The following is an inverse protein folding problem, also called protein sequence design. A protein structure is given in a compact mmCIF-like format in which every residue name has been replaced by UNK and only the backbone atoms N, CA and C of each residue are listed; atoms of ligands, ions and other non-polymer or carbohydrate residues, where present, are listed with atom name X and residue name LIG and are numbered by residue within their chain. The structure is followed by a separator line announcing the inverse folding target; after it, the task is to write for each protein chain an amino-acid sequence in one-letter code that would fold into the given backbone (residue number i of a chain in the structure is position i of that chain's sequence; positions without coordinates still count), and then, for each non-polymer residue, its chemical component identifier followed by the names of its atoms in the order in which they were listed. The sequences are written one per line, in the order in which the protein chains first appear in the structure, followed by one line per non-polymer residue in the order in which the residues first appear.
data_IF_542370180616
#
_entry.id   IF_542370180616
#
_cell.length_a   1.000
_cell.length_b   1.000
_cell.length_c   1.000
_cell.angle_alpha   90.00
_cell.angle_beta   90.00
_cell.angle_gamma   90.00
#
_symmetry.space_group_name_H-M   'P 1'
#
loop_
_entity.id
_entity.type
_entity.pdbx_description
1 polymer ?
#
# COMPACT_ATOMS: atom_id res chain seq x y z
N UNK A 1 -40.05 -13.15 22.58
CA UNK A 1 -38.19 -12.78 22.90
C UNK A 1 -37.67 -13.66 21.66
N UNK A 2 -37.42 -13.44 20.71
CA UNK A 2 -36.22 -14.29 20.17
C UNK A 2 -35.79 -13.60 18.70
N UNK A 3 -35.98 -12.46 18.80
CA UNK A 3 -35.62 -11.31 17.74
C UNK A 3 -34.00 -10.35 17.82
N UNK A 4 -33.75 -10.44 19.39
CA UNK A 4 -32.24 -10.32 19.71
C UNK A 4 -31.10 -11.09 19.25
N UNK A 5 -31.06 -12.54 19.54
CA UNK A 5 -29.69 -13.15 18.64
C UNK A 5 -29.69 -13.43 17.42
N UNK A 6 -30.07 -13.03 16.39
CA UNK A 6 -29.79 -13.19 14.80
C UNK A 6 -29.30 -12.16 14.85
N UNK A 7 -29.53 -10.89 15.03
CA UNK A 7 -29.05 -9.57 14.56
C UNK A 7 -27.06 -9.49 15.25
N UNK A 8 -26.95 -10.04 16.20
CA UNK A 8 -25.54 -10.55 16.80
C UNK A 8 -24.51 -11.14 16.02
N UNK A 9 -25.37 -12.56 15.63
CA UNK A 9 -24.90 -13.79 14.69
C UNK A 9 -24.67 -12.86 13.13
N UNK A 10 -25.34 -12.03 12.51
CA UNK A 10 -24.81 -11.04 11.48
C UNK A 10 -23.57 -10.43 11.44
N UNK A 11 -24.26 -9.45 12.58
CA UNK A 11 -22.87 -8.75 12.43
C UNK A 11 -21.36 -9.15 13.33
N UNK A 12 -21.72 -9.99 13.94
CA UNK A 12 -20.10 -10.87 14.23
C UNK A 12 -19.30 -11.76 13.07
N UNK A 13 -20.35 -12.35 12.10
CA UNK A 13 -20.09 -12.56 10.92
C UNK A 13 -19.28 -11.74 9.82
N UNK A 14 -20.21 -10.78 9.53
CA UNK A 14 -19.81 -9.49 8.79
C UNK A 14 -18.26 -9.01 9.32
N UNK A 15 -18.09 -8.69 10.56
CA UNK A 15 -16.89 -8.10 11.32
C UNK A 15 -15.76 -9.29 10.98
N UNK A 16 -16.15 -10.71 11.28
CA UNK A 16 -15.37 -11.46 11.01
C UNK A 16 -14.59 -11.46 9.46
N UNK A 17 -15.79 -11.58 8.11
CA UNK A 17 -15.60 -11.72 7.14
C UNK A 17 -14.92 -10.18 6.54
N UNK A 18 -14.79 -9.01 7.46
CA UNK A 18 -14.10 -7.83 6.91
C UNK A 18 -12.67 -8.01 7.46
N UNK A 19 -12.87 -8.41 8.96
CA UNK A 19 -10.82 -8.87 9.41
C UNK A 19 -10.02 -9.81 8.49
N UNK A 20 -10.88 -10.60 8.16
CA UNK A 20 -10.36 -11.60 6.74
C UNK A 20 -9.62 -11.03 5.91
N UNK A 21 -10.65 -9.87 4.82
CA UNK A 21 -10.19 -9.79 3.97
C UNK A 21 -9.57 -8.11 4.09
N UNK A 22 -9.27 -7.56 5.24
CA UNK A 22 -7.96 -6.44 5.38
C UNK A 22 -6.91 -7.26 5.70
N UNK A 23 -7.01 -8.49 6.31
CA UNK A 23 -6.43 -9.36 6.89
C UNK A 23 -5.27 -9.62 4.99
N UNK A 24 -6.04 -10.22 4.39
CA UNK A 24 -5.83 -10.59 3.33
C UNK A 24 -4.71 -9.60 2.83
N UNK A 25 -5.18 -8.46 1.92
CA UNK A 25 -5.50 -7.17 1.06
C UNK A 25 -4.04 -6.88 2.17
N UNK A 26 -3.30 -6.65 3.18
CA UNK A 26 -2.41 -6.89 3.51
C UNK A 26 -1.32 -7.08 3.65
N UNK A 27 -1.42 -9.06 3.57
CA UNK A 27 -0.59 -9.77 3.08
C UNK A 27 0.08 -9.48 1.48
N UNK A 28 -1.28 -9.41 0.57
CA UNK A 28 -0.89 -9.26 -0.60
C UNK A 28 -0.23 -8.23 -0.79
N UNK A 29 -0.20 -6.48 -0.29
CA UNK A 29 0.78 -5.27 -0.23
C UNK A 29 2.16 -6.03 -0.30
N UNK A 30 2.16 -6.54 1.15
CA UNK A 30 3.68 -6.40 1.82
C UNK A 30 4.19 -7.58 0.55
N UNK A 31 3.75 -9.05 -0.13
CA UNK A 31 4.26 -9.60 -0.87
C UNK A 31 4.80 -9.16 -2.03
N UNK A 32 4.08 -8.31 -2.52
CA UNK A 32 4.44 -7.38 -3.77
C UNK A 32 5.21 -6.34 -3.75
N UNK A 33 5.58 -5.74 -2.37
CA UNK A 33 6.67 -4.70 -1.84
C UNK A 33 7.80 -5.81 -1.44
N UNK A 34 7.65 -6.70 -1.09
CA UNK A 34 8.91 -7.14 -0.59
C UNK A 34 10.02 -6.87 -1.39
N UNK A 35 9.97 -7.55 -2.60
CA UNK A 35 10.82 -7.62 -3.31
C UNK A 35 11.51 -5.91 -3.49
N UNK A 36 11.23 -4.89 -3.38
CA UNK A 36 11.31 -3.56 -3.47
C UNK A 36 11.45 -2.63 -2.63
N UNK A 37 11.15 -3.28 -1.37
CA UNK A 37 10.66 -3.00 -0.09
C UNK A 37 12.17 -1.84 0.33
N UNK A 38 13.27 -2.60 0.76
CA UNK A 38 14.61 -2.15 0.50
C UNK A 38 15.04 -0.83 -0.02
N UNK A 39 14.61 -0.40 -1.61
CA UNK A 39 15.18 0.67 -2.43
C UNK A 39 13.74 1.52 -2.03
N UNK A 40 12.17 1.07 -2.09
CA UNK A 40 11.42 2.47 -1.27
C UNK A 40 11.53 2.79 -0.48
N UNK A 41 12.04 2.03 0.89
CA UNK A 41 12.50 2.35 2.04
C UNK A 41 13.86 3.46 1.83
N UNK A 42 14.66 3.70 1.19
CA UNK A 42 15.69 3.96 0.77
C UNK A 42 15.57 5.47 -0.12
N UNK A 43 14.15 5.38 -0.78
CA UNK A 43 13.81 6.40 -2.04
C UNK A 43 13.32 7.26 -0.92
N UNK A 44 12.62 6.67 -0.01
CA UNK A 44 11.59 7.53 0.35
C UNK A 44 12.75 8.60 1.67
N UNK A 45 13.32 8.08 2.71
CA UNK A 45 14.36 8.39 3.53
C UNK A 45 15.19 9.64 2.76
N UNK A 46 15.65 9.27 1.58
CA UNK A 46 16.24 10.38 0.77
C UNK A 46 15.41 11.78 0.42
N UNK A 47 14.30 10.93 -0.10
CA UNK A 47 13.38 12.19 -0.55
C UNK A 47 12.71 13.30 0.30
N UNK A 48 12.16 12.98 1.15
CA UNK A 48 11.87 12.92 2.86
C UNK A 48 12.58 13.83 3.37
N UNK A 49 13.92 13.62 3.55
CA UNK A 49 15.18 14.02 4.74
C UNK A 49 15.92 15.50 3.06
N UNK A 50 15.62 15.36 1.78
CA UNK A 50 16.21 16.08 1.12
C UNK A 50 15.31 17.13 0.42
N UNK A 51 13.89 17.05 0.18
CA UNK A 51 12.90 18.16 0.26
C UNK A 51 12.82 18.73 1.18
N UNK A 52 12.95 18.56 2.63
CA UNK A 52 13.14 19.37 3.68
C UNK A 52 14.34 20.56 3.45
N UNK A 53 15.39 20.27 2.76
CA UNK A 53 16.63 21.02 2.59
C UNK A 53 16.46 21.90 1.46
N UNK A 54 15.73 21.25 0.41
CA UNK A 54 15.50 21.95 -0.77
C UNK A 54 14.47 23.40 -0.43
N UNK A 55 12.93 22.37 0.01
CA UNK A 55 12.41 23.91 0.52
C UNK A 55 12.44 24.95 1.29
N UNK A 56 13.39 24.52 2.46
CA UNK A 56 14.06 25.62 3.02
C UNK A 56 15.22 26.51 2.63
N UNK A 57 15.89 26.03 2.11
CA UNK A 57 17.38 26.58 1.62
C UNK A 57 17.12 27.22 0.03
N UNK A 58 16.68 26.32 -0.75
CA UNK A 58 16.31 26.93 -2.36
C UNK A 58 15.05 27.76 -2.52
N UNK A 59 14.03 27.22 -1.99
CA UNK A 59 12.76 28.00 -2.06
C UNK A 59 12.13 28.64 -0.68
N UNK A 60 12.75 29.05 0.06
CA UNK A 60 12.24 29.50 1.34
C UNK A 60 11.03 30.27 1.52
N UNK A 61 9.93 30.25 0.63
CA UNK A 61 8.79 31.13 1.33
C UNK A 61 7.54 30.47 1.33
N UNK A 62 7.71 28.86 1.33
CA UNK A 62 6.35 27.93 1.65
C UNK A 62 6.84 27.35 3.34
N UNK A 63 5.39 27.07 3.83
CA UNK A 63 5.42 25.98 5.25
C UNK A 63 6.45 24.74 4.55
N UNK A 64 7.01 24.51 6.09
CA UNK A 64 7.74 23.42 6.07
C UNK A 64 7.98 22.82 7.42
N UNK A 65 7.65 21.74 7.93
CA UNK A 65 8.24 21.03 8.86
C UNK A 65 8.79 20.24 8.84
N UNK A 66 9.74 20.46 9.35
CA UNK A 66 10.95 19.46 10.00
C UNK A 66 10.99 18.15 10.86
N UNK A 67 10.00 18.04 11.74
CA UNK A 67 9.35 17.18 12.27
C UNK A 67 8.98 16.18 12.04
N UNK A 68 7.73 16.70 10.77
CA UNK A 68 6.93 15.71 10.18
C UNK A 68 7.54 14.77 9.09
N UNK A 69 8.24 15.27 8.34
CA UNK A 69 9.13 14.56 7.56
C UNK A 69 10.39 13.50 8.08
N UNK A 70 10.98 14.37 9.72
CA UNK A 70 11.87 13.63 9.85
C UNK A 70 11.54 12.09 10.68
N UNK A 71 9.84 12.56 11.27
CA UNK A 71 9.00 10.91 11.38
C UNK A 71 9.01 10.60 10.81
N UNK A 72 8.73 10.28 9.23
CA UNK A 72 8.32 10.02 8.18
C UNK A 72 9.81 9.21 7.61
N UNK A 73 10.68 9.70 7.56
CA UNK A 73 11.99 9.32 7.34
C UNK A 73 12.42 7.95 8.42
N UNK A 74 12.19 8.63 10.08
CA UNK A 74 12.37 7.29 11.15
C UNK A 74 11.56 6.36 10.87
N UNK A 75 10.36 6.65 9.74
CA UNK A 75 8.98 5.61 10.05
C UNK A 75 9.49 4.68 8.83
N UNK A 76 10.39 4.99 7.69
CA UNK A 76 10.99 3.94 6.59
C UNK A 76 12.31 3.21 7.20
N UNK A 77 12.76 3.60 8.61
CA UNK A 77 14.30 3.30 8.82
C UNK A 77 13.94 1.57 8.78
N UNK A 78 13.03 1.24 10.14
CA UNK A 78 12.64 -0.12 10.33
C UNK A 78 12.55 -1.13 8.82
N UNK A 79 12.15 -0.65 7.86
CA UNK A 79 11.72 -0.97 6.29
C UNK A 79 13.01 -1.10 5.30
N UNK A 80 14.16 -0.38 6.06
CA UNK A 80 15.37 -1.46 5.92
C UNK A 80 15.97 -2.61 6.29
N UNK A 81 15.83 -2.68 7.39
CA UNK A 81 16.33 -4.26 7.97
C UNK A 81 15.43 -5.08 7.39
N UNK A 82 14.33 -4.69 6.73
CA UNK A 82 12.60 -6.09 6.46
C UNK A 82 13.26 -7.57 6.43
N UNK A 83 14.62 -7.48 5.24
CA UNK A 83 14.93 -8.84 5.06
C UNK A 83 15.90 -10.08 6.36
N UNK A 84 16.04 -9.34 7.44
CA UNK A 84 17.03 -9.69 8.44
C UNK A 84 15.83 -10.61 9.39
N UNK A 85 14.57 -10.52 9.45
CA UNK A 85 14.08 -11.01 9.88
C UNK A 85 12.49 -11.88 9.38
N UNK A 86 13.53 -13.37 9.43
CA UNK A 86 12.80 -14.36 8.22
C UNK A 86 11.26 -15.13 9.00
N UNK A 87 10.77 -15.06 10.38
CA UNK A 87 9.63 -15.59 10.66
C UNK A 87 9.01 -15.14 11.79
N UNK A 88 9.34 -14.23 12.20
CA UNK A 88 8.42 -14.02 13.45
C UNK A 88 7.54 -12.65 13.00
N UNK A 89 8.27 -11.63 12.35
CA UNK A 89 7.72 -10.26 12.06
C UNK A 89 6.67 -9.79 11.25
N UNK A 90 6.68 -11.32 10.37
CA UNK A 90 5.53 -11.10 9.22
C UNK A 90 4.13 -10.29 9.16
N UNK A 91 3.70 -10.74 10.79
CA UNK A 91 2.49 -10.42 11.16
C UNK A 91 2.70 -9.15 11.79
N UNK A 92 3.95 -8.25 12.17
CA UNK A 92 3.58 -6.88 12.20
C UNK A 92 3.58 -6.08 11.34
N UNK A 93 4.84 -6.91 10.37
CA UNK A 93 4.85 -6.03 8.66
C UNK A 93 3.95 -5.67 8.30
N UNK A 94 2.88 -6.75 8.51
CA UNK A 94 1.06 -6.89 7.59
C UNK A 94 0.42 -5.04 7.90
N UNK A 95 0.64 -4.68 8.78
CA UNK A 95 -0.27 -3.55 9.55
C UNK A 95 0.91 -2.68 9.13
N UNK A 96 2.03 -2.70 9.78
CA UNK A 96 2.93 -1.46 9.72
C UNK A 96 3.33 -1.27 8.33
N UNK A 97 3.37 -1.92 7.37
CA UNK A 97 3.61 -1.27 6.07
C UNK A 97 2.16 -0.28 5.27
N UNK A 98 0.96 -0.73 5.64
CA UNK A 98 -0.26 0.32 4.80
C UNK A 98 0.04 1.29 5.34
N UNK A 99 0.01 1.44 7.03
CA UNK A 99 0.23 2.43 7.83
C UNK A 99 1.02 2.97 7.25
N UNK A 100 2.42 2.83 7.80
CA UNK A 100 3.49 3.67 6.82
C UNK A 100 3.83 4.43 5.88
N UNK A 101 3.21 3.53 4.70
CA UNK A 101 2.90 4.50 3.37
C UNK A 101 1.55 5.20 3.34
N UNK A 102 0.51 4.84 4.36
CA UNK A 102 0.13 6.08 4.32
C UNK A 102 0.25 7.28 5.34
N UNK A 103 0.80 7.09 5.91
CA UNK A 103 1.85 8.42 6.69
C UNK A 103 2.80 9.32 6.11
N UNK A 104 3.63 8.40 4.69
CA UNK A 104 4.58 8.86 4.15
C UNK A 104 3.94 9.48 2.94
N UNK A 105 2.72 9.08 2.44
CA UNK A 105 2.44 9.43 1.04
C UNK A 105 1.20 10.47 1.30
N UNK A 106 0.17 10.02 1.64
CA UNK A 106 -0.84 10.98 1.50
C UNK A 106 -1.20 11.79 2.62
N UNK A 107 -0.06 11.67 3.75
CA UNK A 107 -0.47 12.34 5.03
C UNK A 107 0.86 13.18 4.84
N UNK A 108 2.18 13.24 5.05
CA UNK A 108 2.74 13.94 4.88
C UNK A 108 2.80 15.00 3.73
N UNK A 109 2.08 14.76 2.64
CA UNK A 109 2.25 15.52 1.31
C UNK A 109 0.97 16.36 0.98
N UNK A 110 -0.01 15.49 1.57
CA UNK A 110 -1.16 16.21 1.97
C UNK A 110 -1.28 17.20 3.33
N UNK A 111 -0.55 17.01 4.29
CA UNK A 111 -0.51 17.88 5.52
C UNK A 111 0.26 19.25 4.84
N UNK A 112 1.46 18.78 4.15
CA UNK A 112 2.07 20.28 3.80
C UNK A 112 1.29 20.85 2.99
N UNK A 113 0.55 20.33 1.74
CA UNK A 113 -0.25 20.86 0.84
C UNK A 113 -1.74 22.02 1.48
N UNK A 114 -1.95 21.17 2.25
CA UNK A 114 -3.25 21.78 4.00
C UNK A 114 -2.72 23.14 4.21
N UNK A 115 -1.78 22.78 4.70
CA UNK A 115 -0.90 24.31 5.92
C UNK A 115 -0.47 24.92 4.92
N UNK A 116 0.40 24.75 3.85
CA UNK A 116 0.43 25.95 2.78
C UNK A 116 -0.38 26.56 2.28
N UNK A 117 -1.79 25.72 2.24
CA UNK A 117 -3.38 26.27 1.55
C UNK A 117 -3.82 27.31 2.67
N UNK A 118 -3.69 26.88 4.23
CA UNK A 118 -4.05 27.24 5.23
C UNK A 118 -3.67 28.37 5.98
N UNK A 119 -2.34 28.55 5.33
CA UNK A 119 -1.35 30.07 6.03
C UNK A 119 -0.77 30.92 4.55
N UNK A 120 -1.85 30.78 3.51
CA UNK A 120 -1.91 31.36 2.38
C UNK A 120 -1.70 33.06 3.17
N UNK A 121 -2.57 33.50 3.57
CA UNK A 121 -2.79 34.77 3.84
C UNK A 121 -1.04 35.63 4.64
N UNK A 122 -0.72 34.65 4.67
CA UNK A 122 0.82 35.07 5.50
C UNK A 122 2.26 35.01 4.67
N UNK A 123 1.87 34.23 3.57
CA UNK A 123 3.19 32.97 2.67
C UNK A 123 2.81 33.87 1.10
N UNK A 124 1.65 34.36 0.68
CA UNK A 124 1.32 34.49 -0.63
C UNK A 124 0.40 33.39 -0.82
N UNK A 125 0.28 33.15 -2.33
CA UNK A 125 -0.40 32.16 -2.79
C UNK A 125 -0.01 30.58 -3.25
N UNK A 126 -0.67 29.85 -3.22
CA UNK A 126 -0.09 28.28 -2.97
C UNK A 126 0.61 28.02 -3.53
N UNK A 127 1.67 27.73 -4.14
CA UNK A 127 2.79 27.31 -4.97
C UNK A 127 2.11 25.83 -5.57
N UNK A 128 2.06 26.08 -7.15
CA UNK A 128 1.56 24.61 -7.57
C UNK A 128 2.01 23.29 -7.60
N UNK A 129 3.57 23.29 -7.09
CA UNK A 129 3.98 22.06 -6.75
C UNK A 129 3.36 21.90 -5.61
N UNK A 130 3.17 21.85 -4.60
CA UNK A 130 2.08 21.24 -3.62
C UNK A 130 0.89 19.96 -4.07
N UNK A 131 0.13 20.76 -4.57
CA UNK A 131 -0.88 19.48 -5.40
C UNK A 131 -0.23 18.99 -6.32
N UNK A 132 0.74 18.90 -7.02
CA UNK A 132 1.34 18.24 -7.61
C UNK A 132 1.72 16.86 -7.10
N UNK A 133 2.84 17.24 -5.96
CA UNK A 133 3.35 16.28 -4.93
C UNK A 133 2.07 15.43 -4.41
N UNK A 134 1.00 16.07 -3.80
CA UNK A 134 0.12 15.11 -3.36
C UNK A 134 -0.47 14.13 -4.88
N UNK A 135 -0.25 14.72 -5.54
CA UNK A 135 -1.19 13.91 -6.92
C UNK A 135 -0.34 12.66 -7.08
N UNK A 136 1.28 13.20 -7.38
CA UNK A 136 2.13 11.79 -7.45
C UNK A 136 2.19 10.71 -5.99
N UNK A 137 1.73 11.32 -5.21
CA UNK A 137 1.94 10.95 -3.61
C UNK A 137 0.64 9.65 -3.67
N UNK A 138 -0.39 10.09 -3.97
CA UNK A 138 -1.31 9.47 -4.39
C UNK A 138 -1.49 8.03 -5.18
N UNK A 139 -0.65 8.10 -6.72
CA UNK A 139 -1.08 7.70 -7.32
C UNK A 139 0.12 6.66 -7.24
N UNK A 140 1.08 6.78 -6.43
CA UNK A 140 1.91 5.97 -6.02
C UNK A 140 1.48 5.12 -4.54
N UNK A 141 0.82 5.89 -4.06
CA UNK A 141 0.21 5.19 -2.85
C UNK A 141 -0.85 4.07 -3.06
N UNK A 142 -1.51 4.28 -4.28
CA UNK A 142 -2.40 3.64 -4.85
C UNK A 142 -1.66 2.53 -5.89
N UNK A 143 -0.46 2.19 -5.99
CA UNK A 143 0.11 1.51 -6.72
C UNK A 143 0.69 0.44 -5.87
N UNK A 144 1.30 0.79 -4.38
CA UNK A 144 1.79 0.03 -3.38
C UNK A 144 0.76 -0.65 -2.75
N UNK A 145 -0.33 -0.01 -2.32
CA UNK A 145 -1.52 -0.52 -1.47
C UNK A 145 -2.33 -1.23 -2.30
N UNK A 146 -2.36 -2.50 -2.41
CA UNK A 146 -2.85 -3.82 -3.41
C UNK A 146 -4.39 -3.57 -3.38
N UNK A 147 -4.97 -3.57 -2.10
CA UNK A 147 -6.32 -3.67 -1.83
C UNK A 147 -6.85 -1.86 -2.12
N UNK A 148 -7.72 -1.46 -2.98
CA UNK A 148 -8.58 -0.43 -2.87
C UNK A 148 -9.53 0.38 -2.10
N UNK A 149 -9.95 -0.99 -1.26
CA UNK A 149 -10.91 -0.85 -0.03
C UNK A 149 -9.91 -0.02 1.06
N UNK A 150 -9.00 -0.80 0.81
CA UNK A 150 -7.85 -0.21 2.06
C UNK A 150 -7.04 0.78 2.24
N UNK A 151 -6.86 0.99 0.46
CA UNK A 151 -6.24 2.59 0.26
C UNK A 151 -7.61 3.73 0.34
N UNK A 152 -8.28 3.61 -0.19
CA UNK A 152 -9.67 4.28 -0.22
C UNK A 152 -9.61 4.69 1.84
N UNK A 153 -9.65 4.08 2.68
CA UNK A 153 -10.10 4.00 3.80
C UNK A 153 -9.01 4.74 4.31
N UNK A 154 -8.09 4.18 4.70
CA UNK A 154 -6.66 5.07 4.58
C UNK A 154 -6.74 6.12 4.16
N UNK A 155 -6.61 6.42 3.26
CA UNK A 155 -6.52 8.09 2.79
C UNK A 155 -7.84 8.85 3.25
N UNK A 156 -9.35 8.52 3.50
CA UNK A 156 -9.73 9.07 4.17
C UNK A 156 -9.81 9.61 5.83
N UNK A 157 -9.33 8.41 6.28
CA UNK A 157 -8.36 8.36 7.79
C UNK A 157 -7.72 10.20 7.88
N UNK A 158 -6.56 9.69 6.92
CA UNK A 158 -5.38 10.61 6.51
C UNK A 158 -5.73 12.13 6.58
N UNK A 159 -6.77 12.28 5.66
CA UNK A 159 -7.37 13.57 5.01
C UNK A 159 -8.39 14.36 6.18
N UNK A 160 -9.11 13.15 6.78
CA UNK A 160 -9.47 13.82 8.44
C UNK A 160 -8.85 14.45 9.36
N UNK A 161 -7.56 13.49 10.03
CA UNK A 161 -6.40 13.90 10.35
C UNK A 161 -5.99 15.28 9.55
N UNK A 162 -5.79 15.36 8.82
CA UNK A 162 -4.65 16.71 7.93
C UNK A 162 -6.15 17.64 8.05
N UNK A 163 -7.08 18.11 8.08
CA UNK A 163 -8.12 18.74 7.79
C UNK A 163 -8.42 19.25 9.81
N UNK A 164 -8.11 18.25 10.64
CA UNK A 164 -7.78 18.73 11.80
C UNK A 164 -6.80 19.17 12.27
N UNK A 165 -5.97 18.53 12.21
CA UNK A 165 -4.54 19.68 12.19
C UNK A 165 -4.18 20.59 11.71
N UNK A 166 -5.15 21.15 10.87
CA UNK A 166 -5.59 22.66 9.97
C UNK A 166 -6.31 23.52 11.08
N UNK A 167 -7.27 22.82 11.61
CA UNK A 167 -8.29 23.36 12.60
C UNK A 167 -7.64 23.88 14.09
N UNK A 168 -6.56 23.10 14.16
CA UNK A 168 -5.78 22.82 15.91
C UNK A 168 -4.75 23.79 15.61
N UNK A 169 -3.87 23.85 14.66
CA UNK A 169 -2.50 24.37 14.38
C UNK A 169 -2.58 25.60 13.47
N UNK A 170 -3.71 26.56 12.88
CA UNK A 170 -3.82 27.65 12.78
C UNK A 170 -4.99 28.61 12.99
N UNK A 171 -4.81 29.66 13.30
CA UNK A 171 -5.92 30.41 14.28
C UNK A 171 -7.12 30.61 13.40
N UNK A 172 -6.26 31.01 12.12
CA UNK A 172 -7.18 31.93 11.36
C UNK A 172 -6.97 31.56 9.89
N UNK A 173 -7.53 30.19 9.32
CA UNK A 173 -7.00 29.88 8.03
C UNK A 173 -7.44 30.12 7.39
N UNK A 174 -7.21 30.58 5.79
CA UNK A 174 -7.30 30.79 4.59
C UNK A 174 -8.02 29.78 4.06
N UNK A 175 -9.30 30.11 4.46
CA UNK A 175 -10.52 29.04 3.94
C UNK A 175 -10.78 28.51 2.25
N UNK A 176 -10.52 30.06 1.91
CA UNK A 176 -10.80 30.75 0.50
C UNK A 176 -9.53 29.45 -0.54
N UNK A 177 -8.22 29.74 -0.10
CA UNK A 177 -7.50 29.19 -0.45
C UNK A 177 -7.47 27.79 -0.75
N UNK A 178 -7.46 27.23 0.97
CA UNK A 178 -7.61 25.86 1.09
C UNK A 178 -9.00 25.09 0.28
N UNK A 179 -9.67 25.96 -0.11
CA UNK A 179 -11.07 24.97 -0.55
C UNK A 179 -10.39 25.01 -2.31
N UNK A 180 -9.80 25.89 -2.60
CA UNK A 180 -9.51 26.21 -4.66
C UNK A 180 -8.11 25.08 -4.49
N UNK A 181 -6.94 24.66 -3.81
CA UNK A 181 -6.24 23.77 -3.76
C UNK A 181 -6.43 22.91 -3.17
N UNK A 182 -6.77 22.24 -2.52
CA UNK A 182 -7.49 21.28 -1.68
C UNK A 182 -8.56 20.41 -1.92
N UNK A 183 -9.70 21.11 -1.22
CA UNK A 183 -11.17 20.51 -1.55
C UNK A 183 -11.61 20.64 -2.95
N UNK A 184 -11.39 21.73 -3.73
CA UNK A 184 -11.77 21.57 -5.22
C UNK A 184 -11.30 20.18 -5.82
N UNK A 185 -10.10 19.58 -5.87
CA UNK A 185 -9.69 18.83 -6.13
C UNK A 185 -9.88 17.72 -5.77
N UNK A 186 -10.77 17.81 -4.42
CA UNK A 186 -10.81 16.31 -3.82
C UNK A 186 -11.56 15.04 -4.71
N UNK A 187 -12.26 15.61 -5.80
CA UNK A 187 -13.03 14.92 -6.80
C UNK A 187 -11.94 13.84 -7.56
N UNK A 188 -10.75 15.10 -8.44
CA UNK A 188 -9.81 14.16 -8.62
C UNK A 188 -9.32 13.46 -7.71
N UNK A 189 -8.73 13.39 -6.53
CA UNK A 189 -8.01 12.92 -5.41
C UNK A 189 -8.96 11.44 -5.21
N UNK A 190 -10.34 10.99 -5.68
CA UNK A 190 -11.20 10.60 -5.25
C UNK A 190 -11.52 9.56 -6.84
N UNK A 191 -10.96 10.16 -7.70
CA UNK A 191 -10.86 9.50 -8.99
C UNK A 191 -9.40 8.63 -9.31
N UNK A 192 -8.38 9.03 -8.74
CA UNK A 192 -7.13 8.58 -8.57
C UNK A 192 -7.13 7.15 -7.76
N UNK A 193 -7.96 7.16 -6.72
CA UNK A 193 -8.18 5.67 -5.68
C UNK A 193 -9.04 4.83 -7.01
N UNK A 194 -10.19 5.58 -7.49
CA UNK A 194 -11.37 4.55 -8.04
C UNK A 194 -10.35 3.96 -9.16
N UNK A 195 -9.73 4.97 -10.03
CA UNK A 195 -9.31 4.37 -10.99
C UNK A 195 -8.28 3.47 -10.35
N UNK A 196 -7.20 3.59 -10.00
CA UNK A 196 -6.08 2.98 -9.03
C UNK A 196 -6.47 1.91 -8.55
N UNK A 197 -7.74 1.69 -7.94
CA UNK A 197 -8.81 0.38 -7.10
C UNK A 197 -8.73 -0.99 -8.58
N UNK A 198 -9.85 -0.09 -9.81
CA UNK A 198 -9.76 -0.81 -10.68
C UNK A 198 -8.39 -1.37 -11.26
N UNK A 199 -7.09 -0.41 -11.37
CA UNK A 199 -6.21 -1.18 -12.23
C UNK A 199 -5.42 -2.07 -11.58
N UNK A 200 -5.59 -1.92 -9.87
CA UNK A 200 -5.01 -3.31 -9.20
C UNK A 200 -5.40 -4.13 -9.10
N UNK A 201 -6.81 -4.28 -8.82
CA UNK A 201 -7.72 -5.39 -9.07
C UNK A 201 -7.67 -6.15 -10.71
N UNK A 202 -7.44 -5.54 -11.90
CA UNK A 202 -7.40 -5.87 -13.10
C UNK A 202 -6.12 -6.79 -13.14
N UNK A 203 -4.73 -6.22 -12.11
CA UNK A 203 -3.58 -6.97 -12.24
C UNK A 203 -3.27 -7.84 -11.32
N UNK A 204 -4.19 -7.95 -9.90
CA UNK A 204 -4.16 -9.56 -9.27
C UNK A 204 -5.29 -10.80 -10.39
N UNK A 205 -6.22 -10.22 -10.73
CA UNK A 205 -6.95 -11.27 -11.93
C UNK A 205 -6.23 -11.73 -13.02
N UNK A 206 -4.96 -11.07 -13.47
CA UNK A 206 -4.09 -11.15 -14.72
C UNK A 206 -3.34 -12.44 -13.67
N UNK A 207 -2.65 -12.06 -12.59
CA UNK A 207 -1.84 -13.21 -11.64
C UNK A 207 -2.41 -14.29 -11.71
N UNK A 208 -3.51 -13.95 -10.96
CA UNK A 208 -4.47 -15.88 -10.61
C UNK A 208 -4.77 -16.16 -11.97
N UNK A 209 -5.27 -15.93 -13.24
CA UNK A 209 -5.22 -16.42 -14.24
C UNK A 209 -3.56 -16.84 -14.72
N UNK A 210 -2.55 -16.47 -14.63
CA UNK A 210 -1.22 -16.82 -15.15
C UNK A 210 -1.02 -18.02 -14.19
N UNK A 211 -1.00 -18.28 -12.97
CA UNK A 211 -0.97 -19.11 -12.09
C UNK A 211 -1.87 -20.41 -12.44
N UNK A 212 -3.20 -20.03 -12.79
CA UNK A 212 -3.60 -21.49 -13.11
C UNK A 212 -3.54 -22.28 -14.04
N UNK A 213 -3.01 -20.88 -15.51
CA UNK A 213 -2.65 -21.52 -16.27
C UNK A 213 -1.52 -22.26 -16.05
N UNK A 214 -0.37 -21.67 -15.42
CA UNK A 214 1.01 -22.53 -15.09
C UNK A 214 0.16 -24.04 -14.34
N UNK A 215 -0.32 -24.41 -13.51
CA UNK A 215 -0.79 -25.30 -13.06
C UNK A 215 -1.75 -26.23 -13.81
N UNK A 216 -1.92 -25.56 -14.81
CA UNK A 216 -2.43 -26.60 -15.62
C UNK A 216 -1.99 -27.32 -16.44
N UNK A 217 -0.93 -26.65 -16.97
CA UNK A 217 0.52 -27.28 -17.57
C UNK A 217 0.89 -28.32 -16.69
N UNK A 218 1.30 -27.81 -15.64
CA UNK A 218 2.05 -28.53 -14.71
C UNK A 218 0.54 -30.06 -14.54
N UNK A 219 -0.17 -30.13 -14.53
CA UNK A 219 -0.88 -31.34 -14.35
C UNK A 219 -0.88 -32.16 -15.62
N UNK A 220 -0.90 -31.19 -16.68
CA UNK A 220 -0.78 -32.18 -17.79
C UNK A 220 0.20 -32.82 -17.94
N UNK A 221 1.80 -31.80 -17.31
CA UNK A 221 3.17 -32.91 -17.80
C UNK A 221 2.58 -33.83 -16.77
N UNK A 222 2.57 -34.02 -15.36
CA UNK A 222 2.30 -34.83 -14.32
C UNK A 222 1.47 -36.10 -15.15
N UNK A 223 0.68 -35.80 -15.66
CA UNK A 223 -0.43 -36.85 -16.56
C UNK A 223 0.06 -37.04 -17.48
N UNK A 224 1.05 -37.07 -18.09
CA UNK A 224 1.57 -37.08 -19.34
C UNK A 224 3.01 -38.05 -18.89
N UNK A 225 3.61 -37.79 -17.83
CA UNK A 225 5.11 -38.15 -17.73
C UNK A 225 4.33 -40.08 -16.70
N UNK A 226 3.67 -39.99 -16.35
CA UNK A 226 2.68 -40.89 -15.27
C UNK A 226 3.12 -42.40 -15.98
N UNK A 227 2.75 -42.35 -17.48
CA UNK A 227 2.84 -43.44 -18.12
C UNK A 227 4.36 -43.78 -18.86
N UNK A 228 5.45 -42.99 -19.14
CA UNK A 228 6.50 -43.29 -19.33
C UNK A 228 7.02 -43.74 -17.98
N UNK A 229 6.69 -43.11 -16.51
CA UNK A 229 7.77 -43.31 -15.23
C UNK A 229 6.50 -45.32 -14.97
N UNK A 230 5.76 -45.27 -15.40
CA UNK A 230 5.21 -46.29 -15.21
C UNK A 230 6.08 -47.55 -16.12
N UNK A 231 6.13 -47.18 -17.71
CA UNK A 231 6.85 -48.06 -18.40
C UNK A 231 8.54 -48.35 -17.71
N UNK A 232 9.14 -47.06 -17.68
CA UNK A 232 10.32 -47.71 -16.84
C UNK A 232 10.35 -48.54 -15.67
N UNK A 233 9.71 -48.46 -15.00
CA UNK A 233 9.46 -49.15 -14.02
C UNK A 233 9.00 -50.48 -13.95
N UNK A 234 8.36 -50.89 -14.94
CA UNK A 234 7.52 -52.20 -15.56
C UNK A 234 8.72 -52.70 -16.34
N UNK A 235 9.28 -51.84 -17.23
CA UNK A 235 11.10 -52.57 -17.46
C UNK A 235 12.31 -52.69 -16.22
N UNK A 236 12.38 -52.23 -15.43
CA UNK A 236 13.47 -52.49 -14.09
C UNK A 236 12.74 -53.47 -13.76
N UNK A 237 11.93 -53.89 -13.18
CA UNK A 237 11.43 -55.07 -12.37
C UNK A 237 11.31 -56.25 -13.51
N UNK A 238 11.33 -55.67 -14.77
CA UNK A 238 11.18 -57.15 -16.05
C UNK A 238 13.04 -57.40 -15.75
N UNK A 239 13.94 -56.97 -15.70
CA UNK A 239 15.12 -56.88 -15.71
C UNK A 239 15.69 -57.69 -14.10
N UNK A 240 14.89 -57.12 -13.57
CA UNK A 240 15.01 -57.62 -11.81
C UNK A 240 14.77 -59.26 -11.66
N UNK A 241 13.72 -59.69 -12.62
CA UNK A 241 12.84 -60.73 -12.72
C UNK A 241 13.82 -61.54 -13.62
N UNK A 242 14.15 -61.25 -14.56
CA UNK A 242 14.98 -62.26 -15.38
C UNK A 242 16.45 -62.61 -15.34
N UNK A 243 17.18 -61.58 -14.25
CA UNK A 243 18.52 -61.74 -13.92
C UNK A 243 18.46 -62.63 -12.58
N UNK A 244 19.01 -63.48 -13.23
CA UNK A 244 19.53 -64.77 -12.09
C UNK A 244 20.53 -64.10 -10.87
N UNK A 245 19.99 -64.08 -9.49
CA UNK A 245 21.01 -63.60 -8.47
C UNK A 245 22.15 -64.63 -8.74
N UNK A 246 23.03 -63.71 -8.82
CA UNK A 246 24.37 -63.56 -8.72
C UNK A 246 24.97 -63.89 -7.16
#
# INVERSE_FOLDING_TARGET
MTGSTRWNYSFSRQVATLRSHIREAADNSVRYARRHMRMLAVAAIISLTSYYFIWTRLFPNDYESFWIRAFGSALCVPLLFYDQYRDSHDRMLRWYWPAALTYVLPFVFGYMLAQNAARADAIGETNLVWPLQNVVALVIFMMLVNDGLIATSLWVIATLLILASVLVEVADPNWAELSRVYLEPMPLYGFILVVGSLANRNREIIDQEKLAAVAAVGSTIAHELRTPCMGIKALAEGIQSYLPTL
#
